data_IF_193417488901
#
_entry.id   IF_193417488901
#
_cell.length_a   1.000
_cell.length_b   1.000
_cell.length_c   1.000
_cell.angle_alpha   90.00
_cell.angle_beta   90.00
_cell.angle_gamma   90.00
#
_symmetry.space_group_name_H-M   'P 1'
#
loop_
_entity.id
_entity.type
_entity.pdbx_description
1 polymer ?
#
# COMPACT_ATOMS: atom_id res chain seq x y z
N UNK A 1 12.46 -13.17 -8.89
CA UNK A 1 11.71 -11.68 -8.33
C UNK A 1 12.57 -10.80 -7.44
N UNK A 2 12.78 -9.44 -8.46
CA UNK A 2 14.15 -9.17 -7.34
C UNK A 2 12.84 -7.45 -6.96
N UNK A 3 13.79 -6.89 -5.91
CA UNK A 3 12.95 -5.35 -5.14
C UNK A 3 13.94 -4.36 -5.81
N UNK A 4 13.56 -3.22 -5.99
CA UNK A 4 14.06 -1.90 -6.00
C UNK A 4 13.23 -1.00 -6.18
N UNK A 5 14.14 0.41 -5.49
CA UNK A 5 13.33 1.65 -5.13
C UNK A 5 12.95 1.99 -7.09
N UNK A 6 11.35 2.40 -7.04
CA UNK A 6 10.87 3.10 -8.67
C UNK A 6 11.72 4.20 -8.31
N UNK A 7 11.75 5.12 -9.91
CA UNK A 7 12.30 6.10 -10.58
C UNK A 7 10.77 6.63 -11.36
N UNK A 8 11.46 7.94 -11.40
CA UNK A 8 10.17 8.57 -12.66
C UNK A 8 9.77 7.95 -13.51
N UNK A 9 10.63 6.93 -14.10
CA UNK A 9 10.06 6.09 -15.53
C UNK A 9 9.26 5.17 -15.29
N UNK A 10 9.12 4.66 -13.83
CA UNK A 10 8.10 3.90 -13.58
C UNK A 10 6.99 4.62 -12.94
N UNK A 11 6.62 5.75 -13.48
CA UNK A 11 5.31 6.65 -12.91
C UNK A 11 3.77 5.68 -14.26
N UNK A 12 4.43 5.53 -15.16
CA UNK A 12 3.25 5.48 -16.01
C UNK A 12 2.92 3.95 -15.75
N UNK A 13 3.91 2.73 -15.48
CA UNK A 13 3.67 1.46 -15.19
C UNK A 13 2.90 1.31 -13.43
N UNK A 14 3.17 2.05 -12.79
CA UNK A 14 2.83 2.15 -11.54
C UNK A 14 1.33 2.74 -11.31
N UNK A 15 0.90 3.91 -11.99
CA UNK A 15 -0.33 4.21 -12.45
C UNK A 15 -1.38 3.01 -12.66
N UNK A 16 -0.88 2.71 -13.61
CA UNK A 16 -1.67 1.41 -14.34
C UNK A 16 -1.93 -0.04 -12.88
N UNK A 17 -0.53 -0.02 -12.32
CA UNK A 17 -0.54 -1.64 -11.32
C UNK A 17 -1.40 -1.44 -10.49
N UNK A 18 -1.62 -0.32 -9.30
CA UNK A 18 -1.93 0.51 -8.72
C UNK A 18 -3.35 0.55 -8.65
N UNK A 19 -4.27 1.21 -9.84
CA UNK A 19 -5.65 1.46 -10.31
C UNK A 19 -6.28 0.41 -10.32
N UNK A 20 -5.66 -0.70 -11.17
CA UNK A 20 -6.16 -1.81 -11.37
C UNK A 20 -6.16 -3.03 -10.60
N UNK A 21 -5.30 -2.57 -9.78
CA UNK A 21 -5.36 -3.52 -8.40
C UNK A 21 -6.38 -3.19 -7.36
N UNK A 22 -6.34 -2.13 -7.12
CA UNK A 22 -7.30 -1.55 -6.16
C UNK A 22 -8.90 -1.10 -6.03
N UNK A 23 -8.67 -0.35 -7.36
CA UNK A 23 -9.78 0.20 -8.01
C UNK A 23 -10.80 -0.74 -9.62
N UNK A 24 -11.91 -0.86 -9.69
CA UNK A 24 -12.35 -0.91 -10.79
C UNK A 24 -12.62 -2.46 -11.18
N UNK A 25 -13.12 -2.92 -12.31
CA UNK A 25 -13.44 -4.14 -12.83
C UNK A 25 -12.48 -4.67 -12.23
N UNK A 26 -11.33 -4.84 -12.85
CA UNK A 26 -10.22 -5.66 -12.96
C UNK A 26 -9.53 -6.16 -11.57
N UNK A 27 -9.80 -5.24 -10.14
CA UNK A 27 -9.32 -5.48 -9.55
C UNK A 27 -10.36 -6.66 -8.79
N UNK A 28 -11.27 -7.24 -8.87
CA UNK A 28 -11.93 -8.02 -8.35
C UNK A 28 -11.14 -9.79 -9.05
N UNK A 29 -10.60 -9.76 -9.69
CA UNK A 29 -9.94 -11.24 -9.85
C UNK A 29 -9.10 -11.17 -8.65
N UNK A 30 -8.97 -10.45 -7.85
CA UNK A 30 -7.87 -10.62 -6.94
C UNK A 30 -9.02 -10.58 -5.52
N UNK A 31 -8.01 -11.63 -4.21
CA UNK A 31 -9.00 -11.74 -2.80
C UNK A 31 -9.63 -10.72 -2.11
N UNK A 32 -8.87 -9.23 -2.92
CA UNK A 32 -9.27 -8.20 -1.66
C UNK A 32 -9.35 -6.69 -2.77
N UNK A 33 -10.34 -6.45 -3.15
CA UNK A 33 -10.41 -4.75 -3.54
C UNK A 33 -11.11 -3.84 -2.58
N UNK A 34 -10.92 -2.48 -3.40
CA UNK A 34 -11.93 -1.46 -2.70
C UNK A 34 -12.78 -0.73 -3.98
N UNK A 35 -13.32 -1.90 -4.85
CA UNK A 35 -14.53 -1.54 -5.86
C UNK A 35 -15.41 -1.03 -5.53
N UNK A 36 -16.01 -1.92 -4.19
CA UNK A 36 -17.26 -1.50 -4.09
C UNK A 36 -17.50 -0.91 -2.77
N UNK A 37 -16.33 -0.26 -2.63
CA UNK A 37 -16.20 0.45 -1.70
C UNK A 37 -16.19 2.33 -1.68
N UNK A 38 -15.32 2.45 -2.82
CA UNK A 38 -14.90 3.33 -3.69
C UNK A 38 -15.07 3.74 -5.42
N UNK A 39 -15.70 4.66 -5.79
CA UNK A 39 -15.31 5.04 -7.02
C UNK A 39 -13.89 5.85 -7.16
N UNK A 40 -13.54 5.95 -8.44
CA UNK A 40 -12.64 6.83 -8.66
C UNK A 40 -10.83 6.32 -9.36
N UNK A 41 -10.23 7.33 -9.14
CA UNK A 41 -8.51 6.51 -9.09
C UNK A 41 -8.30 6.26 -8.23
N UNK A 42 -7.23 4.88 -7.49
CA UNK A 42 -6.52 5.33 -6.51
C UNK A 42 -5.15 5.99 -6.14
N UNK A 43 -4.79 6.06 -7.35
CA UNK A 43 -3.24 7.23 -8.16
C UNK A 43 -3.70 7.86 -8.70
N UNK A 44 -2.94 8.66 -9.10
CA UNK A 44 -2.34 9.60 -10.09
C UNK A 44 -0.96 9.67 -10.78
N UNK A 45 -0.67 9.64 -11.95
CA UNK A 45 0.83 10.01 -12.17
C UNK A 45 1.18 11.23 -11.41
N UNK A 46 0.59 12.47 -11.23
CA UNK A 46 1.26 13.53 -10.62
C UNK A 46 1.70 13.13 -8.91
N UNK A 47 0.16 12.34 -8.23
CA UNK A 47 0.72 11.90 -6.74
C UNK A 47 1.80 11.05 -6.73
N UNK A 48 2.24 10.14 -7.89
CA UNK A 48 3.03 8.80 -7.76
C UNK A 48 4.54 9.96 -7.58
N UNK A 49 4.36 10.92 -8.78
CA UNK A 49 5.81 11.70 -9.06
C UNK A 49 6.25 12.87 -7.75
N UNK A 50 4.88 13.27 -7.19
CA UNK A 50 4.70 13.49 -5.59
C UNK A 50 5.43 12.96 -4.14
N UNK A 51 5.30 11.49 -4.62
CA UNK A 51 5.72 10.42 -3.20
C UNK A 51 7.06 10.20 -3.93
N UNK A 52 7.83 10.07 -5.35
CA UNK A 52 8.49 9.38 -5.60
C UNK A 52 9.92 10.78 -5.14
N UNK A 53 9.11 12.21 -5.46
CA UNK A 53 10.47 12.93 -4.75
C UNK A 53 10.12 13.58 -3.37
N UNK A 54 9.55 12.95 -2.86
CA UNK A 54 9.57 13.28 -1.03
C UNK A 54 11.14 12.61 -0.50
N UNK A 55 11.71 13.09 0.07
CA UNK A 55 13.34 13.15 0.72
C UNK A 55 12.92 12.01 1.39
N UNK A 56 11.99 11.91 2.58
CA UNK A 56 12.04 10.36 3.30
C UNK A 56 11.40 9.22 2.60
N UNK A 57 11.18 9.44 1.27
CA UNK A 57 10.26 8.27 1.09
C UNK A 57 10.75 7.19 0.11
N UNK A 58 10.29 6.61 -0.37
CA UNK A 58 10.69 5.64 -1.20
C UNK A 58 9.16 4.59 -1.74
N UNK A 59 9.16 4.35 -3.51
CA UNK A 59 8.12 3.01 -3.54
C UNK A 59 9.11 2.25 -3.64
N UNK A 60 8.74 1.11 -3.12
CA UNK A 60 9.83 -0.42 -3.47
C UNK A 60 8.96 -1.27 -4.46
N UNK A 61 9.53 -1.68 -5.65
CA UNK A 61 8.89 -2.19 -6.64
C UNK A 61 9.63 -3.80 -6.47
N UNK A 62 8.29 -4.53 -6.86
CA UNK A 62 8.84 -6.14 -6.70
C UNK A 62 8.85 -6.07 -8.55
N UNK A 63 9.53 -7.15 -9.12
CA UNK A 63 9.90 -7.28 -11.24
C UNK A 63 10.22 -8.50 -10.86
N UNK A 64 9.55 -8.99 -11.92
CA UNK A 64 10.10 -10.30 -12.75
C UNK A 64 10.08 -10.30 -13.98
N UNK A 65 10.97 -10.77 -15.21
CA UNK A 65 10.89 -10.90 -16.17
C UNK A 65 10.29 -9.55 -16.73
N UNK A 66 10.89 -8.17 -16.28
CA UNK A 66 11.02 -6.53 -17.05
C UNK A 66 9.41 -6.95 -16.56
N UNK A 67 8.28 -7.28 -15.80
CA UNK A 67 7.32 -6.45 -15.36
C UNK A 67 7.19 -6.59 -13.93
N UNK A 68 6.31 -5.24 -14.06
CA UNK A 68 5.80 -5.13 -12.50
C UNK A 68 5.11 -5.65 -11.84
N UNK A 69 5.68 -6.96 -10.32
CA UNK A 69 4.48 -7.56 -9.72
C UNK A 69 3.90 -7.03 -8.24
N UNK A 70 3.97 -6.12 -8.07
CA UNK A 70 3.73 -5.47 -6.60
C UNK A 70 4.53 -3.72 -6.47
N UNK A 71 3.99 -3.49 -5.80
CA UNK A 71 4.74 -2.06 -4.96
C UNK A 71 4.17 -1.98 -3.30
N UNK A 72 5.41 -1.21 -2.97
CA UNK A 72 4.76 -0.85 -1.60
C UNK A 72 5.22 0.60 -1.57
N UNK A 73 4.72 1.51 -0.77
CA UNK A 73 4.88 2.89 -0.28
C UNK A 73 5.50 2.92 1.16
N UNK A 74 6.75 3.85 1.34
CA UNK A 74 7.38 3.55 2.77
C UNK A 74 8.18 5.00 2.79
N UNK A 75 7.48 5.72 3.32
CA UNK A 75 7.99 7.08 4.32
C UNK A 75 8.21 7.34 5.90
N UNK A 76 8.91 7.87 5.99
CA UNK A 76 9.84 7.92 7.62
C UNK A 76 8.93 8.87 8.15
N UNK A 77 8.24 8.89 9.13
CA UNK A 77 7.41 9.14 10.22
C UNK A 77 8.19 9.38 11.58
N UNK A 78 8.83 10.46 11.83
CA UNK A 78 9.28 10.33 13.25
C UNK A 78 10.12 8.58 13.54
N UNK A 79 9.55 7.92 14.33
CA UNK A 79 10.35 6.91 14.82
C UNK A 79 9.84 5.54 13.84
N UNK A 80 8.37 5.55 12.99
CA UNK A 80 8.17 4.89 12.59
C UNK A 80 8.22 4.92 11.04
N UNK A 81 7.84 4.07 10.34
CA UNK A 81 8.24 3.72 8.31
C UNK A 81 6.35 3.57 8.34
N UNK A 82 5.98 4.87 7.80
CA UNK A 82 4.79 4.75 7.65
C UNK A 82 4.19 3.63 6.15
N UNK A 83 3.98 2.72 6.12
CA UNK A 83 3.39 1.80 5.10
C UNK A 83 2.17 1.97 4.16
N UNK A 84 2.46 2.31 2.85
CA UNK A 84 0.85 2.47 2.25
C UNK A 84 0.96 1.83 1.08
N UNK A 85 -0.38 2.69 0.05
CA UNK A 85 -0.35 1.39 -0.88
C UNK A 85 0.60 0.30 -1.28
N UNK A 86 0.40 -0.67 -0.91
CA UNK A 86 0.80 -1.99 -1.00
C UNK A 86 0.01 -2.86 -2.12
N UNK A 87 0.91 -3.39 -3.46
CA UNK A 87 0.20 -3.83 -4.74
C UNK A 87 0.52 -4.50 -4.84
N UNK A 88 -0.39 -5.56 -5.08
CA UNK A 88 -0.07 -6.79 -5.20
C UNK A 88 -0.96 -7.11 -7.16
N UNK A 89 -0.41 -7.36 -7.80
CA UNK A 89 -1.30 -7.87 -9.54
C UNK A 89 -2.55 -8.62 -9.15
N UNK A 90 -4.11 -8.37 -8.94
CA UNK A 90 -4.99 -8.82 -8.73
C UNK A 90 -4.90 -10.44 -8.95
N UNK A 91 -3.91 -11.10 -9.98
CA UNK A 91 -3.72 -12.44 -10.49
C UNK A 91 -3.06 -12.95 -10.27
N UNK A 92 -2.17 -12.37 -9.54
CA UNK A 92 -0.86 -12.93 -8.50
C UNK A 92 -1.09 -12.67 -6.47
N UNK A 93 -2.16 -12.10 -6.73
CA UNK A 93 -2.69 -12.33 -5.21
C UNK A 93 -2.80 -13.74 -4.47
N UNK A 94 -2.40 -13.63 -3.16
CA UNK A 94 -2.69 -15.14 -2.35
C UNK A 94 -1.58 -16.09 -2.60
N UNK A 95 -0.11 -15.10 -3.33
CA UNK A 95 1.08 -16.65 -3.71
C UNK A 95 2.21 -15.49 -3.12
N UNK A 96 1.77 -14.90 -1.77
CA UNK A 96 3.01 -14.71 -1.14
C UNK A 96 4.23 -13.30 -1.26
N UNK A 97 3.24 -12.84 -2.30
CA UNK A 97 4.14 -11.35 -2.81
C UNK A 97 4.08 -10.46 -1.70
N UNK A 98 2.86 -10.14 -1.18
CA UNK A 98 2.25 -9.48 -0.28
C UNK A 98 3.58 -9.15 1.21
N UNK A 99 3.12 -10.82 1.08
CA UNK A 99 4.55 -11.23 2.66
C UNK A 99 5.46 -10.47 1.99
N UNK A 100 6.44 -11.22 0.71
CA UNK A 100 7.47 -10.15 0.61
C UNK A 100 7.57 -8.99 0.86
N UNK A 101 6.91 -8.21 0.22
CA UNK A 101 6.96 -6.63 -0.05
C UNK A 101 6.78 -6.39 1.86
N UNK A 102 6.21 -6.85 2.73
CA UNK A 102 6.26 -6.58 3.81
C UNK A 102 7.49 -6.59 4.54
N UNK A 103 8.11 -7.59 3.47
CA UNK A 103 9.47 -8.19 4.55
C UNK A 103 10.60 -7.10 4.27
N UNK A 104 10.63 -6.44 2.91
CA UNK A 104 11.88 -5.99 2.15
C UNK A 104 10.81 -4.54 2.96
N UNK A 105 9.52 -4.06 3.79
CA UNK A 105 9.59 -2.69 4.39
C UNK A 105 9.90 -3.07 5.82
N UNK A 106 9.95 -3.97 6.41
CA UNK A 106 10.90 -4.38 7.68
C UNK A 106 12.18 -4.42 7.50
N UNK A 107 12.80 -4.81 6.25
CA UNK A 107 14.49 -4.75 6.45
C UNK A 107 14.82 -2.94 5.92
N UNK A 108 14.02 -2.27 5.40
CA UNK A 108 13.86 -0.79 5.08
C UNK A 108 14.05 0.24 6.53
N UNK A 109 12.76 -1.07 7.21
CA UNK A 109 12.41 0.01 8.37
C UNK A 109 13.57 0.14 9.67
N UNK A 110 14.57 -1.17 9.59
CA UNK A 110 15.89 -1.42 10.05
C UNK A 110 17.11 -0.70 9.96
N UNK A 111 16.81 -0.53 8.92
CA UNK A 111 18.09 0.07 7.96
C UNK A 111 18.02 1.61 8.05
N UNK A 112 17.41 2.05 8.33
CA UNK A 112 16.63 3.74 8.64
C UNK A 112 16.78 3.54 10.21
N UNK A 113 16.52 3.05 11.15
CA UNK A 113 16.50 3.42 12.32
C UNK A 113 15.17 2.95 13.25
N UNK A 114 13.88 2.76 11.95
CA UNK A 114 12.41 3.10 12.24
C UNK A 114 12.62 2.22 13.38
N UNK A 115 11.36 2.22 14.83
CA UNK A 115 11.08 1.52 15.49
C UNK A 115 10.22 0.38 15.53
N UNK A 116 8.91 0.95 14.46
CA UNK A 116 7.99 0.12 13.82
C UNK A 116 7.20 0.56 12.94
N UNK A 117 6.79 -0.26 12.08
CA UNK A 117 5.77 0.11 10.83
C UNK A 117 4.10 0.52 10.88
N UNK A 118 4.21 1.43 10.50
CA UNK A 118 2.50 2.26 10.61
C UNK A 118 1.47 1.96 9.42
N UNK A 119 0.34 1.64 9.56
CA UNK A 119 -0.23 1.56 8.36
C UNK A 119 -2.16 2.17 9.16
N UNK A 120 -2.57 2.30 7.72
CA UNK A 120 -4.07 2.61 7.73
C UNK A 120 -4.67 1.79 6.94
N UNK A 121 -5.48 1.42 7.31
CA UNK A 121 -7.01 0.21 6.96
C UNK A 121 -8.42 0.58 7.12
N UNK A 122 -8.96 0.67 5.96
CA UNK A 122 -10.84 1.06 5.61
C UNK A 122 -10.92 -0.11 7.12
N UNK A 123 -11.46 0.69 7.89
CA UNK A 123 -12.51 0.09 9.03
C UNK A 123 -13.10 -1.39 8.20
N UNK A 124 -14.11 -1.22 7.65
CA UNK A 124 -14.69 -2.12 6.64
C UNK A 124 -14.07 -3.51 5.89
N UNK A 125 -12.83 -3.09 5.63
CA UNK A 125 -12.45 -4.26 4.90
C UNK A 125 -11.68 -5.71 6.20
N UNK A 126 -12.66 -5.82 6.71
CA UNK A 126 -12.26 -7.34 7.50
C UNK A 126 -11.32 -7.97 7.36
N UNK A 127 -11.04 -8.57 6.02
CA UNK A 127 -10.60 -9.91 4.97
C UNK A 127 -8.53 -9.08 5.31
N UNK A 128 -8.70 -7.62 4.93
CA UNK A 128 -6.90 -7.33 4.79
C UNK A 128 -6.98 -7.01 6.24
N UNK A 129 -7.83 -6.38 7.30
CA UNK A 129 -7.11 -6.49 8.55
C UNK A 129 -6.97 -7.64 9.16
N UNK A 130 -7.46 -8.98 9.29
CA UNK A 130 -7.55 -9.87 9.47
C UNK A 130 -5.97 -10.34 8.79
N UNK A 131 -5.53 -10.03 7.68
CA UNK A 131 -4.39 -10.50 7.04
C UNK A 131 -3.22 -9.51 7.83
N UNK A 132 -3.37 -8.46 7.81
CA UNK A 132 -2.26 -7.97 8.97
C UNK A 132 -2.04 -8.63 10.07
N UNK A 133 -3.33 -8.83 10.80
CA UNK A 133 -2.99 -8.94 12.33
C UNK A 133 -2.15 -10.51 12.24
N UNK A 134 -2.75 -11.26 11.15
CA UNK A 134 -1.57 -12.70 10.71
C UNK A 134 -0.40 -12.16 10.53
N UNK A 135 0.25 -11.04 10.09
CA UNK A 135 1.29 -10.68 10.01
C UNK A 135 2.42 -10.23 11.16
N UNK A 136 1.44 -10.12 11.99
CA UNK A 136 1.73 -9.40 13.61
C UNK A 136 1.63 -7.72 14.04
N UNK A 137 0.45 -6.92 12.90
CA UNK A 137 -0.09 -5.93 13.17
C UNK A 137 -1.04 -6.10 14.13
N UNK A 138 -0.74 -4.87 14.71
CA UNK A 138 -2.33 -4.90 15.89
C UNK A 138 -2.94 -3.43 15.79
N UNK A 139 -4.06 -3.46 15.66
CA UNK A 139 -5.30 -2.23 15.58
C UNK A 139 -4.78 -1.49 17.01
N UNK A 140 -4.35 -0.35 17.08
CA UNK A 140 -3.59 0.95 17.87
C UNK A 140 -4.97 1.47 18.98
N UNK A 141 -6.39 1.12 17.98
CA UNK A 141 -7.28 1.96 19.08
C UNK A 141 -7.98 3.34 17.78
N UNK A 142 -6.91 3.89 17.75
CA UNK A 142 -6.84 4.92 16.62
C UNK A 142 -7.47 5.05 15.21
N UNK A 143 -8.34 5.66 15.02
CA UNK A 143 -9.24 5.78 14.03
C UNK A 143 -8.91 7.20 13.36
N UNK A 144 -9.40 7.25 12.27
CA UNK A 144 -8.87 8.63 10.96
C UNK A 144 -10.71 8.57 10.24
N UNK A 145 -10.67 9.75 9.59
CA UNK A 145 -11.74 9.73 8.93
C UNK A 145 -11.16 9.55 7.15
N UNK A 146 -11.83 9.15 6.63
CA UNK A 146 -10.95 8.97 5.35
C UNK A 146 -11.39 10.08 4.61
N UNK A 147 -10.16 10.96 3.60
CA UNK A 147 -10.02 11.95 3.35
C UNK A 147 -11.15 12.43 2.16
N UNK A 148 -11.64 13.64 2.44
CA UNK A 148 -12.76 14.03 1.76
C UNK A 148 -12.17 14.84 0.60
N UNK A 149 -11.34 14.19 -0.57
CA UNK A 149 -10.08 14.94 -1.48
C UNK A 149 -10.83 13.99 -3.05
N UNK A 150 -11.17 13.99 -3.67
CA UNK A 150 -11.29 12.84 -4.84
C UNK A 150 -10.06 12.37 -5.04
N UNK A 151 -9.01 12.73 -5.29
CA UNK A 151 -7.47 12.29 -5.93
C UNK A 151 -7.39 10.94 -4.82
N UNK A 152 -8.58 10.72 -3.82
CA UNK A 152 -8.13 9.20 -2.72
C UNK A 152 -9.26 8.79 -3.11
N UNK A 153 -10.18 8.55 -3.99
CA UNK A 153 -11.22 7.73 -4.59
C UNK A 153 -12.55 8.90 -3.88
N UNK A 154 -13.76 8.26 -4.23
CA UNK A 154 -15.33 9.24 -4.20
C UNK A 154 -15.60 7.91 -3.43
N UNK A 155 -15.99 7.83 -2.07
CA UNK A 155 -16.99 7.03 -1.47
C UNK A 155 -18.35 6.38 -1.88
N UNK A 156 -18.29 5.64 -1.69
CA UNK A 156 -19.89 5.30 -1.80
C UNK A 156 -20.60 4.86 -0.58
N UNK A 157 -20.21 5.09 0.68
CA UNK A 157 -20.67 5.42 1.92
C UNK A 157 -19.69 5.87 2.52
N UNK A 158 -19.56 6.56 4.03
CA UNK A 158 -18.76 6.84 4.90
C UNK A 158 -18.10 5.83 5.11
N UNK A 159 -16.88 6.42 5.67
CA UNK A 159 -15.16 5.48 5.33
C UNK A 159 -14.67 6.14 6.50
N UNK A 160 -14.24 5.22 7.81
CA UNK A 160 -12.96 5.58 8.30
C UNK A 160 -12.16 4.42 8.04
N UNK A 161 -10.39 5.16 8.74
CA UNK A 161 -9.73 4.15 8.72
C UNK A 161 -9.36 3.78 9.87
N UNK A 162 -8.48 2.72 10.40
CA UNK A 162 -8.10 2.36 12.05
C UNK A 162 -6.48 2.23 11.06
N UNK A 163 -5.59 2.38 12.58
CA UNK A 163 -3.90 3.01 12.46
C UNK A 163 -3.86 1.53 13.08
N UNK A 164 -2.98 0.72 12.13
CA UNK A 164 -2.26 -0.37 12.85
C UNK A 164 -0.74 -0.30 13.01
N UNK A 165 -0.33 -0.69 13.91
CA UNK A 165 1.21 -0.95 13.98
C UNK A 165 1.86 -2.30 14.26
N UNK A 166 3.08 -2.51 13.84
CA UNK A 166 3.81 -3.57 14.29
C UNK A 166 4.95 -3.17 14.71
N UNK A 167 5.64 -3.43 15.68
CA UNK A 167 7.25 -3.37 16.11
C UNK A 167 8.30 -4.22 15.20
N UNK A 168 9.28 -3.25 15.13
CA UNK A 168 10.72 -4.21 14.55
C UNK A 168 11.81 -3.95 15.49
N UNK A 169 12.36 -5.41 15.63
CA UNK A 169 13.38 -5.46 16.46
C UNK A 169 14.41 -6.01 15.74
#
# INVERSE_FOLDING_TARGET
MTFRVATNDDIPGLNGLVNSAYRGEGSKQGWTTEADLLDGIRTSEDSLREMIERLDAVIVLAEQDNEMKGCVYLEKQADALYLGMLTVRPNLQGKGLGTQLLHAAEERAKEIGCQKIRMTVITVREELIAYYKRKGYKDTGERKPFPNDPKFGIPKRELEFLVMEKEIR
#
